data_IF_592661899399
#
_entry.id   IF_592661899399
#
_cell.length_a   1.000
_cell.length_b   1.000
_cell.length_c   1.000
_cell.angle_alpha   90.00
_cell.angle_beta   90.00
_cell.angle_gamma   90.00
#
_symmetry.space_group_name_H-M   'P 1'
#
loop_
_entity.id
_entity.type
_entity.pdbx_description
1 polymer ?
#
# COMPACT_ATOMS: atom_id res chain seq x y z
N UNK A 1 -20.47 0.43 -7.33
CA UNK A 1 -21.15 -1.32 -6.77
C UNK A 1 -20.41 -1.14 -5.11
N UNK A 2 -21.40 -1.21 -4.28
CA UNK A 2 -20.98 -0.55 -2.91
C UNK A 2 -20.34 -1.94 -2.18
N UNK A 3 -18.78 -1.72 -1.96
CA UNK A 3 -18.13 -2.77 -1.25
C UNK A 3 -18.72 -3.01 0.56
N UNK A 4 -18.83 -3.85 0.58
CA UNK A 4 -19.21 -4.44 2.11
C UNK A 4 -17.88 -4.80 2.98
N UNK A 5 -17.39 -4.12 4.09
CA UNK A 5 -16.99 -4.57 4.63
C UNK A 5 -16.97 -5.83 5.64
N UNK A 6 -15.47 -6.78 5.70
CA UNK A 6 -16.58 -8.12 6.18
C UNK A 6 -15.93 -8.14 7.38
N UNK A 7 -15.09 -7.97 8.52
CA UNK A 7 -14.04 -8.27 9.26
C UNK A 7 -13.14 -7.62 10.05
N UNK A 8 -14.10 -6.96 11.13
CA UNK A 8 -13.95 -6.17 12.33
C UNK A 8 -14.75 -6.72 13.53
N UNK A 9 -14.13 -7.28 14.46
CA UNK A 9 -14.16 -7.14 15.99
C UNK A 9 -13.18 -6.95 16.93
N UNK A 10 -13.03 -6.03 17.62
CA UNK A 10 -13.65 -5.17 18.20
C UNK A 10 -12.93 -3.93 18.85
N UNK A 11 -13.57 -2.67 18.55
CA UNK A 11 -12.93 -1.93 18.49
C UNK A 11 -13.87 -0.50 17.37
N UNK A 12 -15.04 0.23 18.19
CA UNK A 12 -16.23 0.24 17.64
C UNK A 12 -16.14 1.82 16.58
N UNK A 13 -14.98 1.69 15.57
CA UNK A 13 -15.31 3.10 15.00
C UNK A 13 -16.90 2.99 14.68
N UNK A 14 -17.76 3.51 15.16
CA UNK A 14 -19.56 4.06 14.91
C UNK A 14 -18.88 4.92 13.43
N UNK A 15 -19.20 4.21 12.38
CA UNK A 15 -19.54 4.53 10.74
C UNK A 15 -19.27 3.75 9.56
N UNK A 16 -20.20 3.75 8.61
CA UNK A 16 -19.92 2.84 7.57
C UNK A 16 -18.92 2.92 6.20
N UNK A 17 -17.95 2.25 6.67
CA UNK A 17 -16.51 2.28 5.74
C UNK A 17 -17.29 1.81 4.05
N UNK A 18 -16.01 2.71 3.23
CA UNK A 18 -16.75 3.17 2.18
C UNK A 18 -15.61 2.87 1.49
N UNK A 19 -15.58 2.46 0.12
CA UNK A 19 -14.76 2.25 -0.73
C UNK A 19 -14.74 3.24 -1.74
N UNK A 20 -14.63 4.10 -2.58
CA UNK A 20 -14.85 4.84 -3.66
C UNK A 20 -13.59 4.92 -4.64
N UNK A 21 -13.66 4.90 -5.88
CA UNK A 21 -12.71 4.96 -6.84
C UNK A 21 -12.28 6.26 -7.05
N UNK A 22 -10.88 6.54 -7.25
CA UNK A 22 -10.61 8.07 -7.45
C UNK A 22 -10.85 8.35 -9.23
N UNK A 23 -10.77 9.59 -9.86
CA UNK A 23 -11.19 9.37 -11.09
C UNK A 23 -9.57 9.46 -11.67
N UNK A 24 -8.50 9.38 -10.98
CA UNK A 24 -7.01 9.21 -11.48
C UNK A 24 -6.68 7.45 -10.62
N UNK A 25 -7.57 6.67 -10.50
CA UNK A 25 -7.20 5.33 -9.62
C UNK A 25 -5.81 4.18 -10.44
N UNK A 26 -5.20 5.14 -11.74
CA UNK A 26 -3.41 4.17 -12.01
C UNK A 26 -2.85 4.72 -11.17
N UNK A 27 -1.81 3.97 -10.32
CA UNK A 27 -0.90 4.76 -9.41
C UNK A 27 0.47 4.12 -10.66
N UNK A 28 1.14 5.06 -10.73
CA UNK A 28 2.47 5.17 -11.17
C UNK A 28 3.58 4.64 -10.66
N UNK A 29 4.65 4.37 -11.50
CA UNK A 29 5.70 3.90 -10.14
C UNK A 29 6.89 4.97 -10.84
N UNK A 30 8.17 5.15 -10.34
CA UNK A 30 8.80 5.90 -10.73
C UNK A 30 9.74 6.28 -12.23
N UNK A 31 9.05 4.87 -12.80
CA UNK A 31 10.04 4.70 -13.89
C UNK A 31 8.05 5.34 -14.94
N UNK A 32 7.44 5.95 -14.84
CA UNK A 32 6.31 5.84 -15.34
C UNK A 32 5.41 4.74 -15.42
N UNK A 33 5.88 3.70 -14.70
CA UNK A 33 5.04 2.13 -15.33
C UNK A 33 3.55 2.35 -14.28
N UNK A 34 2.40 1.81 -14.55
CA UNK A 34 1.40 1.16 -13.47
C UNK A 34 1.64 0.08 -12.97
N UNK A 35 1.66 0.66 -11.61
CA UNK A 35 1.96 -0.38 -10.56
C UNK A 35 0.62 -1.49 -10.62
N UNK A 36 0.48 -2.31 -9.92
CA UNK A 36 -0.66 -3.63 -9.66
C UNK A 36 -1.43 -2.72 -8.64
N UNK A 37 -1.61 -1.29 -8.18
CA UNK A 37 -2.81 -0.50 -7.01
C UNK A 37 -3.11 -0.09 -7.94
N UNK A 38 -4.58 0.30 -6.94
CA UNK A 38 -5.54 1.32 -7.52
C UNK A 38 -5.86 2.40 -6.33
N UNK A 39 -5.69 3.49 -6.63
CA UNK A 39 -6.18 4.61 -5.93
C UNK A 39 -7.76 4.52 -5.36
N UNK A 40 -8.08 4.57 -4.08
CA UNK A 40 -9.16 4.73 -3.62
C UNK A 40 -9.40 6.04 -2.42
N UNK A 41 -10.50 6.26 -2.21
CA UNK A 41 -10.81 6.83 -1.50
C UNK A 41 -11.29 6.08 0.11
N UNK A 42 -10.65 5.62 1.29
CA UNK A 42 -11.43 5.11 2.11
C UNK A 42 -11.89 6.11 2.90
N UNK A 43 -13.15 5.96 3.57
CA UNK A 43 -13.75 6.63 4.71
C UNK A 43 -14.39 5.51 5.60
N UNK A 44 -13.88 6.25 7.33
CA UNK A 44 -14.14 5.90 8.30
C UNK A 44 -14.78 6.94 9.08
N UNK A 45 -16.20 6.80 8.92
CA UNK A 45 -16.93 7.61 9.70
C UNK A 45 -17.01 9.32 8.94
N UNK A 46 -17.04 9.91 9.53
CA UNK A 46 -16.38 11.54 8.79
C UNK A 46 -15.08 11.70 8.25
N UNK A 47 -13.78 11.00 8.52
CA UNK A 47 -12.73 10.70 8.33
C UNK A 47 -12.56 10.75 6.67
N UNK A 48 -11.65 10.95 5.99
CA UNK A 48 -11.49 10.08 4.26
C UNK A 48 -10.46 10.09 4.63
N UNK A 49 -9.41 9.07 3.99
CA UNK A 49 -8.36 8.93 3.40
C UNK A 49 -8.19 8.43 2.62
N UNK A 50 -7.10 8.78 1.37
CA UNK A 50 -6.71 8.29 0.10
C UNK A 50 -5.87 7.03 0.52
N UNK A 51 -6.13 5.72 -0.08
CA UNK A 51 -5.55 4.63 0.15
C UNK A 51 -5.07 3.80 -1.33
N UNK A 52 -4.24 3.15 -0.85
CA UNK A 52 -4.16 2.00 -2.37
C UNK A 52 -4.67 0.94 -1.97
N UNK A 53 -5.35 0.30 -3.23
CA UNK A 53 -6.14 -1.39 -2.86
C UNK A 53 -5.17 -2.10 -3.89
N UNK A 54 -5.16 -3.05 -3.89
CA UNK A 54 -4.69 -4.56 -3.89
C UNK A 54 -6.03 -5.39 -4.23
N UNK A 55 -6.01 -5.75 -5.76
CA UNK A 55 -7.15 -6.82 -6.01
C UNK A 55 -6.33 -8.24 -5.77
N UNK A 56 -7.18 -9.41 -5.17
CA UNK A 56 -6.72 -10.74 -5.47
C UNK A 56 -6.53 -11.37 -6.86
N UNK A 57 -6.46 -12.44 -6.98
CA UNK A 57 -7.02 -13.32 -8.03
C UNK A 57 -8.04 -14.38 -7.84
N UNK A 58 -9.19 -14.23 -7.84
CA UNK A 58 -10.07 -14.64 -7.97
C UNK A 58 -10.22 -16.26 -7.62
N UNK A 59 -9.01 -16.82 -8.09
CA UNK A 59 -8.41 -18.14 -7.40
C UNK A 59 -8.37 -18.66 -6.09
N UNK A 60 -8.05 -17.20 -5.32
CA UNK A 60 -7.32 -17.63 -4.20
C UNK A 60 -8.42 -17.42 -2.79
N UNK A 61 -8.73 -18.58 -2.21
CA UNK A 61 -9.86 -18.80 -1.58
C UNK A 61 -9.02 -18.47 -0.13
N UNK A 62 -7.98 -18.23 0.63
CA UNK A 62 -7.90 -18.11 1.32
C UNK A 62 -6.87 -16.80 2.18
N UNK A 63 -6.88 -15.84 1.37
CA UNK A 63 -6.51 -14.38 1.54
C UNK A 63 -7.63 -14.19 2.69
N UNK A 64 -8.07 -14.15 3.37
CA UNK A 64 -9.18 -13.96 4.45
C UNK A 64 -8.36 -14.42 5.46
N UNK A 65 -8.15 -15.33 5.20
CA UNK A 65 -7.39 -16.06 6.60
C UNK A 65 -5.90 -15.47 6.35
N UNK A 66 -5.26 -15.12 5.49
CA UNK A 66 -4.08 -14.55 5.55
C UNK A 66 -3.77 -13.52 6.21
N UNK A 67 -4.80 -12.46 5.49
CA UNK A 67 -4.99 -11.00 5.95
C UNK A 67 -4.82 -10.59 7.80
N UNK A 68 -5.78 -11.65 8.26
CA UNK A 68 -4.95 -11.45 10.02
C UNK A 68 -3.79 -11.17 10.96
N UNK A 69 -2.91 -12.02 10.00
CA UNK A 69 -1.63 -12.25 9.92
C UNK A 69 -0.64 -11.42 9.38
N UNK A 70 -1.01 -10.87 8.36
CA UNK A 70 -0.54 -10.01 7.86
C UNK A 70 -0.96 -7.80 7.75
N UNK A 71 -1.93 -8.35 8.33
CA UNK A 71 -2.34 -7.02 9.10
C UNK A 71 -1.86 -6.43 10.74
N UNK A 72 -1.74 -7.79 11.09
CA UNK A 72 -0.46 -7.91 12.38
C UNK A 72 0.57 -7.32 12.43
N UNK A 73 1.14 -7.71 11.35
CA UNK A 73 2.63 -7.18 11.26
C UNK A 73 2.81 -5.71 10.77
N UNK A 74 3.13 -4.86 12.31
CA UNK A 74 3.30 -3.40 11.95
C UNK A 74 4.86 -3.28 12.03
N UNK A 75 5.07 -2.74 11.15
CA UNK A 75 6.77 -2.09 11.23
C UNK A 75 6.88 -0.46 10.56
N UNK A 76 7.44 0.45 10.99
CA UNK A 76 7.70 1.56 10.29
C UNK A 76 7.96 1.56 8.75
N UNK A 77 9.04 0.32 8.71
CA UNK A 77 9.50 0.14 7.05
C UNK A 77 9.24 -0.28 6.61
N UNK A 78 7.59 -1.43 6.90
CA UNK A 78 6.73 -1.92 5.91
C UNK A 78 5.62 -1.37 5.38
N UNK A 79 5.11 -1.53 4.23
CA UNK A 79 3.95 -1.26 4.01
C UNK A 79 2.99 -2.10 4.76
N UNK A 80 2.08 -1.47 5.39
CA UNK A 80 0.53 -1.81 6.15
C UNK A 80 -0.51 -2.04 5.70
N UNK A 81 -0.63 -2.79 5.85
CA UNK A 81 -2.28 -3.75 5.32
C UNK A 81 -3.36 -3.40 6.25
N UNK A 82 -4.02 -2.75 6.00
CA UNK A 82 -4.67 -1.68 6.74
C UNK A 82 -6.27 -2.11 7.23
N UNK A 83 -7.05 -2.90 5.56
CA UNK A 83 -8.28 -3.73 5.49
C UNK A 83 -8.18 -4.13 4.45
N UNK A 84 -9.80 -5.91 4.78
CA UNK A 84 -10.03 -6.34 3.46
C UNK A 84 -11.30 -6.39 3.04
N UNK A 85 -12.02 -6.04 2.58
CA UNK A 85 -13.20 -5.76 1.53
C UNK A 85 -13.28 -7.25 0.38
N UNK A 86 -14.48 -7.86 0.68
CA UNK A 86 -14.73 -8.93 -0.58
C UNK A 86 -15.20 -8.73 -1.55
N UNK A 87 -14.74 -9.03 -2.78
CA UNK A 87 -14.19 -10.51 -2.69
C UNK A 87 -13.09 -10.59 -2.43
N UNK A 88 -12.18 -9.94 -2.78
CA UNK A 88 -10.61 -9.86 -2.28
C UNK A 88 -9.79 -8.82 -2.68
N UNK A 89 -10.38 -7.86 -2.02
CA UNK A 89 -9.40 -6.38 -1.93
C UNK A 89 -8.95 -5.77 -0.30
N UNK A 90 -7.48 -5.89 -0.45
CA UNK A 90 -6.88 -5.53 0.52
C UNK A 90 -6.69 -3.84 0.41
N UNK A 91 -6.81 -2.87 1.28
CA UNK A 91 -6.40 -1.74 1.49
C UNK A 91 -4.77 -1.93 2.42
N UNK A 92 -4.09 -0.91 1.39
CA UNK A 92 -2.81 -0.66 1.79
C UNK A 92 -2.50 0.85 2.12
N UNK A 93 -1.48 1.06 3.00
CA UNK A 93 -0.98 2.40 3.31
C UNK A 93 0.16 2.74 1.49
N UNK A 94 0.13 3.80 1.17
CA UNK A 94 -0.01 4.70 -0.12
C UNK A 94 1.77 4.15 0.16
N UNK A 95 2.29 4.40 -0.85
CA UNK A 95 3.97 3.90 -0.82
C UNK A 95 4.09 4.64 -2.28
N UNK A 96 5.65 5.16 -2.40
CA UNK A 96 5.75 6.21 -3.43
C UNK A 96 5.95 5.23 -4.65
N UNK A 97 6.67 3.88 -5.08
CA UNK A 97 6.56 2.87 -5.69
C UNK A 97 7.49 1.78 -5.28
N UNK A 98 8.41 1.25 -6.22
CA UNK A 98 9.39 0.37 -6.34
C UNK A 98 10.72 0.83 -6.26
N UNK A 99 11.28 0.28 -4.70
CA UNK A 99 13.07 0.84 -4.85
C UNK A 99 14.37 0.65 -5.79
N UNK A 100 13.72 -0.84 -6.83
CA UNK A 100 14.70 -1.06 -7.82
C UNK A 100 14.53 0.50 -9.06
N UNK A 101 13.48 0.67 -8.94
CA UNK A 101 13.19 1.52 -10.37
C UNK A 101 13.37 2.65 -9.63
N UNK A 102 13.29 3.29 -8.50
CA UNK A 102 13.87 4.26 -8.17
C UNK A 102 15.52 4.24 -8.14
N UNK A 103 15.94 3.07 -7.64
CA UNK A 103 17.65 3.50 -7.61
C UNK A 103 17.99 3.49 -8.90
N UNK A 104 17.03 2.99 -9.89
CA UNK A 104 17.62 3.30 -11.63
C UNK A 104 17.21 4.83 -11.92
N UNK A 105 16.23 5.64 -11.54
CA UNK A 105 16.13 6.77 -11.56
C UNK A 105 17.40 8.10 -11.22
N UNK A 106 18.14 7.06 -9.82
CA UNK A 106 19.11 7.88 -9.93
C UNK A 106 20.28 7.81 -10.56
N UNK A 107 21.62 9.00 -10.98
CA UNK A 107 22.60 8.89 -11.64
C UNK A 107 22.83 7.69 -10.25
N UNK A 108 23.87 6.91 -10.79
CA UNK A 108 24.74 6.57 -10.02
C UNK A 108 25.88 6.83 -9.04
N UNK A 109 26.45 8.19 -9.81
CA UNK A 109 27.10 9.06 -9.06
C UNK A 109 26.53 9.33 -7.60
N UNK A 110 25.40 10.00 -7.49
CA UNK A 110 24.62 10.20 -6.58
C UNK A 110 24.44 9.33 -5.03
N UNK A 111 24.54 8.07 -5.32
CA UNK A 111 24.46 6.88 -4.45
C UNK A 111 25.43 6.11 -3.67
N UNK A 112 26.85 6.41 -4.70
CA UNK A 112 28.30 6.23 -3.83
C UNK A 112 28.95 7.08 -4.13
N UNK A 113 29.95 7.58 -3.04
CA UNK A 113 31.05 8.16 -3.02
C UNK A 113 31.98 7.34 -4.25
N UNK A 114 32.88 8.79 -4.74
CA UNK A 114 33.81 8.37 -6.06
C UNK A 114 34.70 7.43 -5.02
N UNK A 115 34.83 6.91 -3.78
CA UNK A 115 35.41 5.87 -3.59
C UNK A 115 35.08 4.83 -3.44
N UNK A 116 33.56 4.89 -3.44
CA UNK A 116 32.67 3.33 -3.48
C UNK A 116 31.53 3.24 -2.26
N UNK A 117 31.84 4.41 -1.58
CA UNK A 117 31.06 4.41 -0.46
C UNK A 117 29.64 4.53 -0.42
N UNK A 118 28.57 3.63 0.05
CA UNK A 118 27.17 4.06 0.18
C UNK A 118 27.12 5.30 0.42
N UNK A 119 26.40 6.57 -0.12
CA UNK A 119 26.12 7.70 0.17
C UNK A 119 25.39 7.74 1.62
N UNK A 120 25.08 8.63 2.66
CA UNK A 120 24.41 8.61 3.65
C UNK A 120 22.82 8.54 3.39
N UNK A 121 22.18 8.74 2.14
CA UNK A 121 20.64 8.65 2.13
C UNK A 121 20.65 7.46 2.17
N UNK A 122 21.22 6.66 1.81
CA UNK A 122 21.03 5.01 2.01
C UNK A 122 21.52 4.28 3.43
N UNK A 123 22.24 4.89 3.61
CA UNK A 123 22.68 4.20 5.01
C UNK A 123 21.66 4.90 6.13
N UNK A 124 20.42 6.13 5.90
CA UNK A 124 19.35 5.96 6.70
C UNK A 124 18.59 5.83 6.87
N UNK A 125 18.28 4.59 5.46
CA UNK A 125 16.94 3.94 5.17
C UNK A 125 16.99 2.37 5.73
N UNK A 126 18.12 2.11 5.78
CA UNK A 126 18.74 0.73 6.10
C UNK A 126 18.31 0.71 8.04
N UNK A 127 18.54 1.66 8.50
CA UNK A 127 18.54 2.38 10.00
C UNK A 127 17.06 2.49 10.45
#
# INVERSE_FOLDING_TARGET
>A
RAIRDCYRELGKIKGSVKLEPCDDDVVLDFDHTTMMFQKCTYQVGTLKFTRFIKRGLASSKDWAHNYHFVSALRHPAAMQVENFFHPECVVVSEVNGSFDKWLNTIETPELFTEEGDMCPILRKMVK
#
